data_IF_303073670733
#
_entry.id   IF_303073670733
#
_cell.length_a   1.000
_cell.length_b   1.000
_cell.length_c   1.000
_cell.angle_alpha   90.00
_cell.angle_beta   90.00
_cell.angle_gamma   90.00
#
_symmetry.space_group_name_H-M   'P 1'
#
loop_
_entity.id
_entity.type
_entity.pdbx_description
1 polymer ?
#
# COMPACT_ATOMS: atom_id res chain seq x y z
N UNK A 1 15.95 -0.79 -41.13
CA UNK A 1 14.80 -1.67 -40.28
C UNK A 1 15.50 -2.86 -39.42
N UNK A 2 15.65 -3.52 -39.99
CA UNK A 2 16.54 -4.68 -39.13
C UNK A 2 17.52 -4.39 -38.65
N UNK A 3 18.41 -3.18 -38.09
CA UNK A 3 19.42 -2.97 -37.35
C UNK A 3 18.41 -2.26 -35.78
N UNK A 4 17.66 -2.06 -35.95
CA UNK A 4 16.87 -1.18 -35.14
C UNK A 4 16.38 -2.03 -34.17
N UNK A 5 15.49 -2.90 -34.91
CA UNK A 5 14.97 -4.33 -34.06
C UNK A 5 15.41 -4.92 -33.34
N UNK A 6 17.29 -5.19 -33.58
CA UNK A 6 18.21 -6.01 -33.04
C UNK A 6 18.82 -4.88 -32.21
N UNK A 7 18.96 -3.93 -31.69
CA UNK A 7 19.23 -2.96 -30.77
C UNK A 7 18.22 -3.06 -29.53
N UNK A 8 16.35 -3.23 -30.00
CA UNK A 8 15.69 -3.15 -28.83
C UNK A 8 15.92 -4.61 -28.26
N UNK A 9 16.07 -5.41 -29.22
CA UNK A 9 15.80 -7.05 -28.60
C UNK A 9 16.94 -7.20 -27.94
N UNK A 10 18.01 -6.42 -27.87
CA UNK A 10 19.39 -6.67 -27.00
C UNK A 10 19.06 -6.14 -25.96
N UNK A 11 18.57 -4.77 -26.00
CA UNK A 11 17.69 -4.42 -24.76
C UNK A 11 17.07 -4.80 -23.65
N UNK A 12 15.84 -4.72 -24.69
CA UNK A 12 14.99 -6.45 -23.72
C UNK A 12 15.44 -7.35 -23.35
N UNK A 13 16.53 -7.89 -23.69
CA UNK A 13 17.40 -8.96 -23.19
C UNK A 13 18.04 -8.70 -22.01
N UNK A 14 19.09 -7.98 -21.85
CA UNK A 14 19.56 -7.17 -20.96
C UNK A 14 18.63 -6.44 -19.60
N UNK A 15 17.72 -6.13 -20.18
CA UNK A 15 16.88 -5.65 -19.44
C UNK A 15 16.19 -7.04 -18.17
N UNK A 16 15.75 -8.51 -19.17
CA UNK A 16 15.42 -9.40 -18.51
C UNK A 16 16.55 -10.13 -17.60
N UNK A 17 18.10 -10.04 -18.26
CA UNK A 17 18.73 -10.76 -17.29
C UNK A 17 18.91 -9.88 -16.00
N UNK A 18 19.00 -8.56 -15.83
CA UNK A 18 19.08 -7.39 -15.29
C UNK A 18 17.56 -7.53 -13.76
N UNK A 19 16.63 -7.66 -14.96
CA UNK A 19 15.61 -7.97 -13.65
C UNK A 19 15.01 -9.64 -13.09
N UNK A 20 15.96 -10.86 -13.77
CA UNK A 20 15.96 -12.05 -13.63
C UNK A 20 17.05 -11.95 -12.13
N UNK A 21 18.38 -11.78 -12.52
CA UNK A 21 19.15 -11.62 -11.85
C UNK A 21 18.92 -10.66 -9.98
N UNK A 22 18.01 -9.44 -10.21
CA UNK A 22 17.27 -8.78 -9.40
C UNK A 22 16.24 -10.10 -8.78
N UNK A 23 15.51 -10.52 -9.75
CA UNK A 23 14.42 -11.37 -8.90
C UNK A 23 14.96 -12.90 -8.25
N UNK A 24 16.21 -12.74 -7.72
CA UNK A 24 16.34 -14.11 -7.06
C UNK A 24 16.36 -13.60 -5.84
N UNK A 25 16.12 -12.12 -5.65
CA UNK A 25 16.30 -11.29 -3.99
C UNK A 25 14.52 -11.53 -3.85
N UNK A 26 13.66 -11.22 -4.75
CA UNK A 26 12.46 -11.28 -4.38
C UNK A 26 11.25 -12.37 -3.72
N UNK A 27 12.10 -13.45 -3.08
CA UNK A 27 11.57 -14.00 -2.02
C UNK A 27 11.15 -13.03 -1.01
N UNK A 28 9.97 -13.12 -1.07
CA UNK A 28 9.07 -12.14 -0.18
C UNK A 28 9.58 -11.77 0.87
N UNK A 29 10.26 -11.01 0.62
CA UNK A 29 10.39 -9.63 2.25
C UNK A 29 9.40 -10.03 3.44
N UNK A 30 9.52 -11.13 3.90
CA UNK A 30 8.35 -10.93 5.26
C UNK A 30 9.33 -9.63 6.26
N UNK A 31 8.23 -8.84 6.34
CA UNK A 31 8.67 -7.64 7.67
C UNK A 31 8.65 -8.66 8.61
N UNK A 32 10.09 -8.18 9.69
CA UNK A 32 9.90 -8.36 11.28
C UNK A 32 10.69 -7.64 11.43
N UNK A 33 9.68 -7.16 12.74
CA UNK A 33 10.20 -5.48 13.62
C UNK A 33 11.29 -5.99 14.70
N UNK A 34 12.31 -5.18 14.32
CA UNK A 34 13.76 -5.20 15.17
C UNK A 34 13.67 -4.74 16.10
N UNK A 35 12.36 -3.64 16.49
CA UNK A 35 12.69 -2.67 17.53
C UNK A 35 12.26 -3.01 18.71
N UNK A 36 12.18 -2.72 19.87
CA UNK A 36 11.83 -3.40 20.76
C UNK A 36 10.43 -2.24 21.52
N UNK A 37 9.43 -2.70 22.19
CA UNK A 37 8.91 -2.20 22.98
C UNK A 37 9.37 -0.61 23.34
N UNK A 38 8.79 0.40 23.31
CA UNK A 38 9.37 1.91 23.67
C UNK A 38 8.32 2.49 24.51
N UNK A 39 6.64 2.27 24.29
CA UNK A 39 6.00 2.57 25.28
C UNK A 39 5.67 2.22 26.71
N UNK A 40 5.98 2.54 27.79
CA UNK A 40 5.98 2.51 29.18
C UNK A 40 4.52 3.16 29.62
N UNK A 41 3.62 3.75 28.61
CA UNK A 41 2.41 4.45 29.35
C UNK A 41 1.12 3.75 29.38
N UNK A 42 1.12 2.76 28.30
CA UNK A 42 0.03 1.67 28.59
C UNK A 42 0.30 1.00 29.71
N UNK A 43 -1.29 0.93 29.90
CA UNK A 43 -1.85 0.53 31.37
C UNK A 43 -1.93 -0.46 31.53
N UNK A 44 -2.23 -1.64 30.37
CA UNK A 44 -3.08 -2.67 30.37
C UNK A 44 -1.48 -3.77 30.34
N UNK A 45 -2.14 -4.75 31.59
CA UNK A 45 -1.20 -6.03 32.20
C UNK A 45 -1.41 -7.16 31.46
N UNK A 46 -2.74 -7.24 30.82
CA UNK A 46 -2.86 -7.96 29.97
C UNK A 46 -3.44 -7.84 28.55
N UNK A 47 -3.79 -8.90 27.64
CA UNK A 47 -4.08 -8.54 25.93
C UNK A 47 -5.36 -9.18 25.90
N UNK A 48 -5.67 -10.45 26.64
CA UNK A 48 -7.50 -10.63 26.26
C UNK A 48 -8.09 -10.42 27.54
N UNK A 49 -9.59 -10.26 26.90
CA UNK A 49 -10.27 -9.70 27.92
C UNK A 49 -11.47 -10.32 27.30
N UNK A 50 -12.03 -11.36 28.01
CA UNK A 50 -13.28 -12.24 28.12
C UNK A 50 -14.44 -12.03 29.02
N UNK A 51 -15.16 -10.54 29.25
CA UNK A 51 -16.50 -10.71 29.61
C UNK A 51 -17.24 -11.18 29.51
N UNK A 52 -17.20 -12.17 29.00
CA UNK A 52 -18.34 -12.99 27.93
C UNK A 52 -18.04 -14.76 28.94
N UNK A 53 -16.84 -14.78 29.69
CA UNK A 53 -16.63 -15.94 30.04
C UNK A 53 -16.85 -17.47 29.25
N UNK A 54 -16.44 -17.01 28.04
CA UNK A 54 -16.34 -17.64 26.75
C UNK A 54 -15.01 -18.94 26.50
N UNK A 55 -14.35 -18.97 27.06
CA UNK A 55 -12.54 -19.38 26.98
C UNK A 55 -12.63 -19.54 28.36
N UNK A 56 -11.84 -20.95 28.37
CA UNK A 56 -11.27 -21.09 29.49
C UNK A 56 -10.11 -20.64 30.06
N UNK A 57 -9.52 -20.55 31.30
CA UNK A 57 -8.11 -19.68 32.00
C UNK A 57 -6.93 -20.09 30.81
N UNK A 58 -7.11 -21.37 30.53
CA UNK A 58 -5.80 -22.03 29.67
C UNK A 58 -5.64 -21.58 28.02
N UNK A 59 -7.08 -21.57 27.88
CA UNK A 59 -6.97 -20.75 26.20
C UNK A 59 -6.99 -19.55 26.51
N UNK A 60 -7.05 -18.77 27.50
CA UNK A 60 -6.92 -16.98 27.53
C UNK A 60 -5.09 -17.27 27.66
N UNK A 61 -4.83 -17.83 28.41
CA UNK A 61 -3.11 -18.21 28.54
C UNK A 61 -2.40 -18.49 27.25
N UNK A 62 -3.08 -19.30 26.78
CA UNK A 62 -2.42 -19.82 25.30
C UNK A 62 -2.43 -18.32 24.14
N UNK A 63 -3.64 -17.88 24.38
CA UNK A 63 -4.04 -16.62 23.30
C UNK A 63 -2.86 -15.01 23.50
N UNK A 64 -2.83 -14.87 25.00
CA UNK A 64 -1.80 -13.90 25.41
C UNK A 64 -0.75 -14.74 24.85
N UNK A 65 0.17 -15.44 25.47
CA UNK A 65 1.26 -16.12 24.53
C UNK A 65 1.31 -15.84 23.58
N UNK A 66 0.44 -15.85 22.42
CA UNK A 66 0.62 -15.88 20.74
C UNK A 66 0.22 -14.47 20.64
N UNK A 67 -0.20 -13.56 21.20
CA UNK A 67 -0.34 -11.92 21.31
C UNK A 67 1.10 -11.69 21.08
N UNK A 68 1.70 -12.31 22.94
CA UNK A 68 3.24 -11.54 23.05
C UNK A 68 4.14 -11.70 21.57
N UNK A 69 4.48 -13.05 21.39
CA UNK A 69 4.87 -13.48 20.11
C UNK A 69 4.29 -12.72 19.03
N UNK A 70 3.49 -12.38 18.88
CA UNK A 70 2.79 -11.71 17.26
C UNK A 70 2.88 -10.15 17.35
N UNK A 71 3.16 -9.70 18.68
CA UNK A 71 3.46 -8.62 18.63
C UNK A 71 4.61 -7.97 18.61
N UNK A 72 5.59 -8.72 19.15
CA UNK A 72 7.40 -8.42 18.70
C UNK A 72 7.33 -8.79 16.62
N UNK A 73 6.93 -9.35 16.68
CA UNK A 73 6.87 -9.55 14.96
C UNK A 73 6.53 -8.44 14.37
N UNK A 74 5.48 -8.01 14.36
CA UNK A 74 4.72 -6.78 13.66
C UNK A 74 5.03 -5.36 14.17
N UNK A 75 6.00 -5.41 15.67
CA UNK A 75 6.18 -4.18 16.22
C UNK A 75 4.72 -3.43 16.47
N UNK A 76 3.70 -3.92 16.67
CA UNK A 76 2.43 -3.24 17.48
C UNK A 76 2.00 -4.28 18.25
N UNK A 77 0.93 -3.20 19.55
CA UNK A 77 0.56 -4.24 20.71
C UNK A 77 -0.92 -5.07 20.22
N UNK A 78 -1.32 -5.66 20.56
CA UNK A 78 -2.47 -6.17 19.85
C UNK A 78 -3.41 -6.51 21.08
N UNK A 79 -4.59 -6.20 20.92
CA UNK A 79 -5.77 -6.38 22.18
C UNK A 79 -6.82 -6.87 21.28
N UNK A 80 -7.11 -8.19 22.13
CA UNK A 80 -8.86 -8.84 22.46
C UNK A 80 -9.23 -8.49 23.66
N UNK A 81 -10.93 -7.91 22.95
CA UNK A 81 -11.79 -8.21 23.94
C UNK A 81 -12.58 -9.07 23.05
N UNK A 82 -13.39 -9.58 24.24
CA UNK A 82 -14.73 -10.59 24.16
C UNK A 82 -15.70 -9.32 25.39
N UNK A 83 -16.86 -8.83 25.14
CA UNK A 83 -17.42 -8.02 25.85
C UNK A 83 -19.07 -8.78 25.61
N UNK A 84 -20.25 -8.05 26.61
CA UNK A 84 -21.38 -8.66 26.77
C UNK A 84 -22.42 -7.47 27.71
N UNK A 85 -22.24 -6.52 26.20
CA UNK A 85 -22.94 -5.16 26.81
C UNK A 85 -23.87 -4.97 25.68
N UNK A 86 -24.92 -5.05 25.97
CA UNK A 86 -26.19 -4.74 25.02
C UNK A 86 -26.02 -3.33 24.60
N UNK A 87 -25.63 -2.59 25.31
CA UNK A 87 -25.56 -1.20 25.04
C UNK A 87 -25.17 -0.70 23.55
N UNK A 88 -24.03 -1.62 23.04
CA UNK A 88 -23.28 -1.50 21.79
C UNK A 88 -24.04 -2.15 20.74
N UNK A 89 -25.43 -1.40 20.54
CA UNK A 89 -26.23 -2.01 19.50
C UNK A 89 -26.06 -1.62 18.63
N UNK A 90 -24.81 -0.92 18.27
CA UNK A 90 -24.70 -0.26 16.63
C UNK A 90 -22.99 -0.37 16.41
N UNK A 91 -22.91 -0.58 14.86
CA UNK A 91 -21.57 -0.65 14.65
C UNK A 91 -20.85 0.21 14.85
N UNK A 92 -21.11 1.47 15.00
CA UNK A 92 -20.53 2.50 14.99
C UNK A 92 -20.56 3.12 16.98
N UNK A 93 -21.12 2.92 17.88
CA UNK A 93 -21.16 2.45 19.39
C UNK A 93 -19.90 1.41 19.61
N UNK A 94 -19.86 0.28 18.77
CA UNK A 94 -18.85 -0.93 19.22
C UNK A 94 -16.97 -0.28 18.81
N UNK A 95 -17.50 0.78 17.68
CA UNK A 95 -15.73 0.99 16.56
C UNK A 95 -15.40 2.36 17.81
N UNK A 96 -16.37 3.33 18.22
CA UNK A 96 -16.25 4.61 19.27
C UNK A 96 -15.39 3.85 20.76
N UNK A 97 -16.16 2.66 20.98
CA UNK A 97 -16.07 1.89 22.28
C UNK A 97 -14.46 1.48 22.32
N UNK A 98 -14.12 0.54 20.90
CA UNK A 98 -13.25 0.22 20.79
C UNK A 98 -11.54 1.05 20.55
N UNK A 99 -11.79 2.02 19.83
CA UNK A 99 -11.14 3.81 20.33
C UNK A 99 -11.00 4.10 20.97
N UNK A 100 -11.89 4.18 21.63
CA UNK A 100 -11.56 4.90 22.82
C UNK A 100 -10.79 4.41 24.25
N UNK A 101 -11.49 3.09 24.08
CA UNK A 101 -10.50 1.93 24.87
C UNK A 101 -8.98 2.10 24.68
N UNK A 102 -8.80 2.09 23.66
CA UNK A 102 -7.35 1.95 22.81
C UNK A 102 -6.91 3.37 23.50
N UNK A 103 -7.52 4.39 23.32
CA UNK A 103 -6.96 5.79 23.79
C UNK A 103 -6.79 5.90 25.08
N UNK A 104 -7.67 5.83 26.06
CA UNK A 104 -7.46 5.67 27.54
C UNK A 104 -6.40 4.90 28.00
N UNK A 105 -6.04 3.58 27.63
CA UNK A 105 -5.25 2.79 27.89
C UNK A 105 -3.27 3.07 27.16
N UNK A 106 -4.06 3.85 26.21
CA UNK A 106 -2.83 4.44 25.94
C UNK A 106 -2.24 3.15 25.22
N UNK A 107 -2.67 2.36 24.34
CA UNK A 107 -1.89 0.93 23.76
C UNK A 107 -1.29 1.71 22.49
N UNK A 108 -0.34 1.22 22.22
CA UNK A 108 0.23 1.14 21.05
C UNK A 108 2.14 0.52 21.64
N UNK A 109 2.80 0.48 20.42
CA UNK A 109 4.17 -0.25 21.48
C UNK A 109 5.58 0.35 20.81
N UNK A 110 5.54 1.80 20.04
CA UNK A 110 6.06 2.83 19.73
C UNK A 110 6.15 3.62 20.57
N UNK A 111 4.39 3.95 20.81
CA UNK A 111 4.30 5.82 21.58
C UNK A 111 3.03 4.97 22.09
N UNK A 112 2.20 5.97 23.30
CA UNK A 112 1.25 6.35 23.77
C UNK A 112 0.62 6.77 22.58
N UNK A 113 -0.61 5.48 22.42
CA UNK A 113 -1.92 5.76 21.19
C UNK A 113 -1.19 5.55 20.14
N UNK A 114 -0.14 4.93 19.69
CA UNK A 114 0.95 4.29 18.83
C UNK A 114 -0.02 3.32 17.89
N UNK A 115 1.98 2.54 17.45
CA UNK A 115 1.32 1.21 16.78
C UNK A 115 0.70 0.25 17.57
N UNK A 116 -0.62 -0.43 17.05
CA UNK A 116 -1.19 -1.72 17.20
C UNK A 116 -2.23 -1.69 16.66
N UNK A 117 -3.33 -2.84 17.51
CA UNK A 117 -4.70 -3.21 16.94
C UNK A 117 -5.54 -3.75 18.06
N UNK A 118 -7.07 -3.01 17.90
CA UNK A 118 -7.73 -4.14 19.11
C UNK A 118 -8.58 -4.52 18.30
N UNK A 119 -9.43 -5.63 18.87
CA UNK A 119 -10.38 -6.98 18.16
C UNK A 119 -11.59 -6.55 19.10
N UNK A 120 -12.78 -6.14 19.48
CA UNK A 120 -13.60 -5.98 20.25
C UNK A 120 -14.53 -6.97 19.67
N UNK A 121 -15.19 -8.17 20.22
CA UNK A 121 -16.22 -9.01 20.02
C UNK A 121 -17.44 -8.60 20.95
N UNK A 122 -18.33 -8.41 20.77
CA UNK A 122 -19.65 -7.94 21.19
C UNK A 122 -20.68 -9.49 21.57
N UNK A 123 -20.81 -10.11 22.28
CA UNK A 123 -21.38 -11.56 22.46
C UNK A 123 -22.95 -11.41 22.28
N UNK A 124 -23.24 -10.03 23.01
CA UNK A 124 -25.14 -9.92 23.40
C UNK A 124 -25.24 -9.28 21.98
N UNK A 125 -24.58 -8.31 21.04
CA UNK A 125 -25.36 -7.65 20.42
C UNK A 125 -24.78 -8.70 18.91
N UNK A 126 -23.64 -9.06 18.77
CA UNK A 126 -23.08 -9.86 17.74
C UNK A 126 -22.19 -9.32 16.83
N UNK A 127 -22.03 -8.08 16.87
CA UNK A 127 -21.21 -6.99 16.56
C UNK A 127 -19.56 -7.54 16.79
N UNK A 128 -18.78 -7.19 15.64
CA UNK A 128 -17.34 -7.16 15.68
C UNK A 128 -16.58 -5.75 15.13
N UNK A 129 -15.86 -5.66 15.49
CA UNK A 129 -14.82 -4.58 15.20
C UNK A 129 -13.31 -4.71 15.67
N UNK A 130 -12.52 -4.69 14.34
CA UNK A 130 -11.27 -4.48 14.31
C UNK A 130 -10.67 -2.68 14.21
N UNK A 131 -9.87 -2.41 15.05
CA UNK A 131 -9.23 -0.65 14.94
C UNK A 131 -7.93 -1.25 15.27
N UNK A 132 -7.25 -0.95 14.09
CA UNK A 132 -5.71 -0.73 13.87
C UNK A 132 -5.35 0.71 13.69
N UNK A 133 -3.55 1.09 14.26
CA UNK A 133 -3.43 2.38 14.34
C UNK A 133 -1.74 2.39 14.13
N UNK A 134 -1.04 3.82 13.80
CA UNK A 134 0.06 3.60 13.59
C UNK A 134 0.50 2.35 12.27
N UNK A 135 1.83 1.94 12.71
CA UNK A 135 2.40 0.94 11.65
C UNK A 135 1.78 0.04 11.37
N UNK A 136 1.25 -0.43 12.34
CA UNK A 136 -0.14 -1.64 11.33
C UNK A 136 -0.91 -1.09 10.55
N UNK A 137 -1.29 0.17 11.14
CA UNK A 137 -2.88 0.23 9.82
C UNK A 137 -2.20 1.00 8.37
N UNK A 138 -1.19 1.20 8.80
CA UNK A 138 -0.12 1.71 7.37
C UNK A 138 0.38 0.08 6.84
N UNK A 139 -0.20 -0.41 6.97
CA UNK A 139 0.34 -1.43 6.25
C UNK A 139 -0.61 -2.55 6.18
N UNK A 140 -1.91 -2.75 6.53
CA UNK A 140 -3.29 -3.05 6.49
C UNK A 140 -3.83 -2.43 5.81
N UNK A 141 -4.12 -2.37 4.31
CA UNK A 141 -5.60 -2.15 3.35
C UNK A 141 -6.94 -2.54 4.37
N UNK A 142 -7.98 -1.62 4.04
CA UNK A 142 -9.08 -2.26 4.26
C UNK A 142 -9.60 -2.70 3.69
N UNK A 143 -9.33 -4.02 2.78
CA UNK A 143 -9.22 -5.34 2.17
C UNK A 143 -9.28 -6.30 3.18
N UNK A 144 -7.92 -6.18 3.84
CA UNK A 144 -6.74 -6.97 4.62
C UNK A 144 -7.92 -7.21 5.46
N UNK A 145 -8.36 -5.78 6.60
CA UNK A 145 -8.92 -5.92 7.57
C UNK A 145 -10.22 -6.80 7.78
N UNK A 146 -11.13 -6.17 5.94
CA UNK A 146 -12.62 -6.66 6.42
C UNK A 146 -12.14 -8.47 6.24
N UNK A 147 -11.41 -8.72 5.37
CA UNK A 147 -10.63 -10.04 5.14
C UNK A 147 -10.60 -10.93 6.68
N UNK A 148 -9.72 -10.39 7.44
CA UNK A 148 -9.35 -10.68 8.89
C UNK A 148 -10.82 -11.06 9.81
N UNK A 149 -11.62 -10.00 9.30
CA UNK A 149 -12.47 -10.08 10.24
C UNK A 149 -14.01 -10.90 9.59
N UNK A 150 -13.87 -11.05 8.52
CA UNK A 150 -14.55 -12.24 8.12
C UNK A 150 -14.32 -13.32 8.03
N UNK A 151 -13.43 -13.98 8.52
CA UNK A 151 -12.85 -15.29 8.26
C UNK A 151 -12.74 -15.67 9.78
N UNK A 152 -12.42 -14.74 10.39
CA UNK A 152 -12.87 -14.50 12.16
C UNK A 152 -14.17 -15.26 12.64
N UNK A 153 -15.53 -14.04 11.75
CA UNK A 153 -16.80 -14.25 12.12
C UNK A 153 -17.31 -15.38 11.58
N UNK A 154 -16.78 -15.82 10.54
CA UNK A 154 -17.20 -17.25 10.15
C UNK A 154 -16.81 -18.57 11.18
N UNK A 155 -16.01 -18.38 12.12
CA UNK A 155 -15.49 -19.39 12.87
C UNK A 155 -16.31 -19.48 14.62
N UNK A 156 -16.21 -17.84 14.92
CA UNK A 156 -16.21 -17.64 16.42
C UNK A 156 -17.04 -17.95 17.10
N UNK A 157 -18.82 -18.07 16.45
CA UNK A 157 -19.89 -18.84 17.19
C UNK A 157 -19.45 -20.40 17.14
N UNK A 158 -18.64 -20.72 17.17
CA UNK A 158 -18.46 -22.47 16.90
C UNK A 158 -17.29 -23.00 17.96
N UNK A 159 -16.58 -22.22 17.46
CA UNK A 159 -15.11 -22.58 18.18
C UNK A 159 -13.90 -20.64 18.45
N UNK A 160 -14.45 -20.01 19.24
CA UNK A 160 -14.08 -18.87 19.88
C UNK A 160 -12.34 -18.51 19.83
N UNK A 161 -12.00 -19.74 20.35
CA UNK A 161 -10.26 -20.12 20.35
C UNK A 161 -9.83 -19.82 19.45
N UNK A 162 -10.47 -21.09 18.52
CA UNK A 162 -9.85 -20.96 17.38
C UNK A 162 -10.06 -19.61 16.34
N UNK A 163 -11.01 -19.44 16.30
CA UNK A 163 -11.23 -18.01 15.61
C UNK A 163 -10.47 -17.02 16.09
N UNK A 164 -10.07 -16.85 17.28
CA UNK A 164 -9.05 -15.64 17.57
C UNK A 164 -7.90 -16.02 17.70
N UNK A 165 -7.53 -17.24 17.62
CA UNK A 165 -6.27 -17.52 16.95
C UNK A 165 -5.89 -17.54 15.71
N UNK A 166 -7.16 -17.45 14.90
CA UNK A 166 -7.46 -17.28 13.31
C UNK A 166 -6.54 -15.69 13.30
N UNK A 167 -7.79 -14.70 13.81
CA UNK A 167 -7.37 -13.40 13.90
C UNK A 167 -6.10 -12.92 14.13
N UNK A 168 -5.02 -13.53 15.02
CA UNK A 168 -3.92 -12.85 15.72
C UNK A 168 -3.19 -13.41 14.66
N UNK A 169 -3.44 -14.38 14.11
CA UNK A 169 -2.04 -15.07 13.23
C UNK A 169 -2.23 -14.61 11.73
N UNK A 170 -3.50 -14.50 11.58
CA UNK A 170 -4.15 -13.58 9.97
C UNK A 170 -3.35 -12.07 10.41
N UNK A 171 -3.85 -11.36 11.34
CA UNK A 171 -3.24 -9.88 11.58
C UNK A 171 -1.89 -10.03 11.69
N UNK A 172 -0.84 -10.56 11.79
CA UNK A 172 0.12 -11.18 11.86
C UNK A 172 0.59 -10.64 10.63
N UNK A 173 0.29 -12.13 9.83
CA UNK A 173 0.71 -12.28 8.86
C UNK A 173 0.45 -10.90 6.97
N UNK A 174 -1.11 -10.85 7.64
CA UNK A 174 -1.36 -9.64 6.45
C UNK A 174 0.09 -8.39 6.85
N UNK A 175 -0.03 -8.13 7.79
CA UNK A 175 1.13 -7.23 8.37
C UNK A 175 2.28 -7.02 8.09
N UNK A 176 2.63 -8.64 7.71
CA UNK A 176 4.32 -8.61 7.17
C UNK A 176 4.03 -8.58 5.97
N UNK A 177 3.01 -9.06 5.26
CA UNK A 177 2.75 -9.23 3.80
C UNK A 177 2.86 -7.85 3.23
N UNK A 178 2.21 -6.86 3.69
CA UNK A 178 2.30 -5.46 3.11
C UNK A 178 3.57 -4.60 2.87
N UNK A 179 4.63 -5.45 3.06
CA UNK A 179 5.63 -4.88 2.87
C UNK A 179 6.54 -5.59 1.39
N UNK A 180 5.96 -6.21 0.93
CA UNK A 180 6.07 -7.10 -0.21
C UNK A 180 6.23 -5.61 -1.04
N UNK A 181 5.77 -5.29 -0.97
CA UNK A 181 5.78 -3.98 -2.07
C UNK A 181 6.42 -2.46 -1.78
N UNK A 182 7.28 -2.80 -0.43
CA UNK A 182 8.31 -1.50 0.04
C UNK A 182 9.58 -2.38 -0.86
N UNK A 183 9.72 -2.17 -1.93
CA UNK A 183 10.78 -2.61 -2.58
C UNK A 183 11.73 -1.44 -1.75
N UNK A 184 12.86 -2.08 -1.55
CA UNK A 184 14.04 -0.85 -0.75
C UNK A 184 14.65 -0.66 -2.12
N UNK A 185 14.55 -0.06 -2.70
CA UNK A 185 15.35 0.27 -3.93
C UNK A 185 15.99 1.62 -3.52
N UNK A 186 17.53 1.15 -3.30
CA UNK A 186 18.17 2.55 -2.84
C UNK A 186 17.75 3.53 -3.55
N UNK A 187 17.80 5.09 -3.34
CA UNK A 187 17.32 5.92 -4.35
C UNK A 187 18.33 6.06 -5.56
N UNK A 188 19.36 5.75 -4.98
CA UNK A 188 20.78 5.49 -5.98
C UNK A 188 20.34 4.32 -7.29
N UNK A 189 19.91 3.56 -7.19
CA UNK A 189 19.28 2.62 -7.91
C UNK A 189 18.44 3.25 -9.04
N UNK A 190 17.08 3.77 -8.34
CA UNK A 190 16.27 3.87 -8.82
C UNK A 190 16.54 5.31 -9.60
N UNK A 191 17.85 6.39 -9.53
CA UNK A 191 18.55 7.01 -10.04
C UNK A 191 19.07 6.73 -11.60
N UNK A 192 20.44 5.61 -11.13
CA UNK A 192 20.88 5.00 -11.91
C UNK A 192 19.99 4.11 -13.58
N UNK A 193 18.77 3.98 -12.79
CA UNK A 193 17.66 2.94 -14.07
C UNK A 193 17.34 3.93 -14.75
N UNK A 194 17.01 5.53 -14.11
CA UNK A 194 16.78 6.62 -14.59
C UNK A 194 17.44 7.05 -15.86
N UNK A 195 18.50 7.38 -15.45
CA UNK A 195 20.03 7.70 -15.84
C UNK A 195 20.38 6.70 -17.43
N UNK A 196 20.32 5.55 -16.97
CA UNK A 196 20.35 4.62 -18.03
C UNK A 196 19.05 4.87 -19.36
N UNK A 197 17.67 4.86 -18.39
CA UNK A 197 16.78 4.99 -19.47
C UNK A 197 16.65 6.32 -20.87
N UNK A 198 17.25 7.78 -19.76
CA UNK A 198 17.49 8.79 -20.19
C UNK A 198 18.27 8.64 -21.31
N UNK A 199 19.66 8.10 -21.09
CA UNK A 199 20.88 7.53 -22.04
C UNK A 199 20.19 6.95 -23.33
N UNK A 200 19.14 5.79 -23.26
CA UNK A 200 18.59 5.04 -24.17
C UNK A 200 17.68 5.73 -25.22
N UNK A 201 16.75 6.76 -24.35
CA UNK A 201 16.01 7.80 -25.38
C UNK A 201 16.69 8.73 -25.92
N UNK A 202 17.86 9.67 -25.31
CA UNK A 202 18.59 9.88 -26.46
C UNK A 202 19.14 9.47 -27.45
N UNK A 203 19.87 8.09 -27.42
CA UNK A 203 20.58 7.65 -28.08
C UNK A 203 19.22 7.04 -29.41
N UNK A 204 18.66 7.02 -28.78
CA UNK A 204 17.17 6.74 -29.71
C UNK A 204 16.79 7.71 -30.79
N UNK A 205 16.24 8.52 -30.29
CA UNK A 205 16.28 10.25 -30.63
C UNK A 205 17.23 10.55 -31.97
N UNK A 206 18.33 10.45 -31.48
CA UNK A 206 19.64 10.58 -32.07
C UNK A 206 19.61 9.79 -33.78
N UNK A 207 19.63 8.50 -33.18
CA UNK A 207 19.01 7.45 -34.49
C UNK A 207 18.34 7.59 -35.33
N UNK A 208 16.98 8.50 -35.18
CA UNK A 208 15.85 8.57 -35.54
C UNK A 208 16.42 9.80 -36.42
N UNK A 209 17.24 11.04 -35.98
CA UNK A 209 17.73 11.91 -36.51
C UNK A 209 18.46 12.28 -37.43
N UNK A 210 19.30 11.57 -37.60
CA UNK A 210 19.70 10.90 -39.40
C UNK A 210 19.07 10.63 -40.47
N UNK A 211 17.98 11.33 -40.61
CA UNK A 211 17.71 11.07 -42.03
C UNK A 211 18.75 11.44 -42.73
N UNK A 212 18.76 10.40 -44.02
CA UNK A 212 19.67 10.48 -44.36
C UNK A 212 19.30 11.30 -45.82
N UNK A 213 20.06 12.47 -45.80
CA UNK A 213 20.08 13.65 -46.83
C UNK A 213 19.85 12.78 -47.99
N UNK A 214 18.84 12.01 -49.06
CA UNK A 214 18.51 11.55 -49.71
C UNK A 214 18.20 12.20 -50.93
N UNK A 215 18.71 13.65 -50.68
CA UNK A 215 18.13 14.97 -51.79
C UNK A 215 19.58 16.04 -52.22
N UNK A 216 20.40 15.91 -52.78
CA UNK A 216 21.30 16.71 -52.87
C UNK A 216 20.53 18.02 -53.47
N UNK A 217 20.72 19.55 -53.16
CA UNK A 217 20.43 20.56 -53.73
C UNK A 217 20.18 20.64 -55.06
N UNK A 218 21.00 19.52 -55.83
CA UNK A 218 20.93 19.77 -57.50
C UNK A 218 19.46 18.66 -58.33
N UNK A 219 18.58 17.91 -57.11
CA UNK A 219 18.11 17.02 -57.13
C UNK A 219 16.90 17.97 -57.62
N UNK A 220 16.52 19.25 -57.74
CA UNK A 220 15.59 20.05 -57.55
C UNK A 220 15.59 21.40 -58.83
N UNK A 221 16.78 21.38 -58.82
CA UNK A 221 17.01 22.32 -60.00
C UNK A 221 17.85 21.62 -60.87
N UNK A 222 17.01 21.99 -62.17
CA UNK A 222 17.07 21.97 -63.42
C UNK A 222 18.47 22.73 -63.84
N UNK A 223 18.89 22.33 -65.10
CA UNK A 223 20.09 23.12 -64.88
C UNK A 223 19.97 24.52 -65.82
N UNK A 224 18.60 24.81 -66.37
CA UNK A 224 18.58 26.06 -66.94
C UNK A 224 17.40 27.00 -65.61
N UNK A 225 17.82 27.41 -64.42
CA UNK A 225 17.23 28.25 -63.75
C UNK A 225 15.79 28.10 -63.93
N UNK A 226 14.89 28.46 -63.08
CA UNK A 226 13.59 29.08 -63.07
C UNK A 226 13.29 30.58 -62.68
N UNK A 227 12.94 30.70 -64.24
CA UNK A 227 12.89 32.45 -64.69
C UNK A 227 11.30 32.52 -63.61
N UNK A 228 11.30 33.34 -62.59
CA UNK A 228 9.97 34.28 -61.56
C UNK A 228 9.76 35.28 -62.65
N UNK A 229 8.81 35.23 -63.32
CA UNK A 229 8.45 36.13 -64.23
C UNK A 229 7.70 37.61 -63.66
N UNK A 230 6.90 37.00 -61.79
CA UNK A 230 6.63 38.16 -60.78
C UNK A 230 6.89 37.33 -59.60
N UNK A 231 6.86 38.16 -58.65
CA UNK A 231 6.98 38.23 -57.67
C UNK A 231 6.54 38.67 -56.69
N UNK A 232 4.67 37.83 -56.16
CA UNK A 232 4.02 38.59 -55.17
C UNK A 232 3.80 37.29 -54.38
N UNK A 233 4.03 38.20 -52.68
CA UNK A 233 4.08 37.63 -51.58
C UNK A 233 2.46 38.05 -50.91
N UNK A 234 1.68 36.78 -51.43
CA UNK A 234 0.18 37.06 -50.85
C UNK A 234 0.07 36.01 -49.48
N UNK A 235 0.07 36.81 -48.37
CA UNK A 235 0.02 35.97 -46.98
C UNK A 235 -1.54 35.56 -46.97
N UNK A 236 -1.86 34.61 -46.76
CA UNK A 236 -3.19 33.66 -47.02
C UNK A 236 -4.01 33.60 -46.35
N UNK A 237 -3.59 33.75 -45.02
CA UNK A 237 -4.03 33.56 -43.34
C UNK A 237 -3.30 32.37 -42.25
N UNK A 238 -3.18 32.97 -41.29
CA UNK A 238 -2.92 32.64 -40.16
C UNK A 238 -4.06 31.95 -38.99
N UNK A 239 -4.56 30.15 -38.79
CA UNK A 239 -5.12 30.33 -37.70
C UNK A 239 -5.10 29.94 -36.27
N UNK A 240 -5.14 30.49 -35.29
CA UNK A 240 -4.75 30.34 -34.50
C UNK A 240 -5.75 29.32 -33.35
N UNK A 241 -5.88 28.07 -33.40
CA UNK A 241 -6.77 27.30 -32.10
C UNK A 241 -6.28 27.77 -31.02
N UNK A 242 -6.77 28.00 -30.25
CA UNK A 242 -6.38 28.19 -28.84
C UNK A 242 -7.67 27.03 -28.14
N UNK A 243 -7.36 26.36 -27.54
CA UNK A 243 -7.81 25.38 -26.81
C UNK A 243 -7.69 25.52 -25.31
N UNK A 244 -8.62 25.99 -24.71
CA UNK A 244 -8.69 26.04 -22.92
C UNK A 244 -8.87 24.90 -22.03
N UNK A 245 -7.22 24.68 -21.58
CA UNK A 245 -7.41 23.55 -20.52
C UNK A 245 -8.18 24.13 -19.63
N UNK A 246 -9.49 22.91 -19.54
CA UNK A 246 -10.38 23.04 -18.11
C UNK A 246 -9.37 22.49 -16.99
N UNK A 247 -9.22 23.05 -15.70
CA UNK A 247 -8.64 22.56 -14.91
C UNK A 247 -9.69 21.82 -14.33
N UNK A 248 -9.76 20.68 -13.86
CA UNK A 248 -10.53 20.03 -12.88
C UNK A 248 -9.99 20.15 -11.57
N UNK A 249 -10.78 20.68 -11.03
CA UNK A 249 -10.32 21.12 -9.27
C UNK A 249 -11.01 19.82 -8.25
N UNK A 250 -10.33 19.28 -8.22
CA UNK A 250 -10.88 17.84 -7.39
C UNK A 250 -10.68 18.31 -5.66
N UNK A 251 -11.95 18.57 -5.74
CA UNK A 251 -12.41 18.82 -4.11
C UNK A 251 -11.68 17.21 -3.58
N UNK A 252 -11.13 17.72 -2.60
CA UNK A 252 -10.48 16.44 -1.66
C UNK A 252 -11.04 16.74 -0.29
N UNK A 253 -12.36 15.84 -0.08
CA UNK A 253 -12.83 16.03 1.28
C UNK A 253 -11.98 15.15 2.07
N UNK A 254 -11.64 16.28 3.09
CA UNK A 254 -10.96 15.97 4.45
C UNK A 254 -11.56 15.75 5.38
N UNK A 255 -11.98 14.53 5.37
CA UNK A 255 -12.39 13.70 6.81
C UNK A 255 -11.40 13.47 7.78
N UNK A 256 -11.55 14.77 8.44
CA UNK A 256 -10.85 14.15 9.58
C UNK A 256 -10.67 12.62 10.56
N UNK A 257 -10.26 11.52 9.83
CA UNK A 257 -10.09 10.49 10.63
C UNK A 257 -8.84 10.91 11.83
N UNK A 258 -9.47 10.30 12.94
CA UNK A 258 -8.67 10.44 14.25
C UNK A 258 -7.66 9.46 14.40
N UNK A 259 -6.75 9.27 13.02
CA UNK A 259 -5.44 8.22 12.94
C UNK A 259 -5.87 6.55 12.70
N UNK A 260 -7.29 6.22 13.49
CA UNK A 260 -7.88 4.87 13.13
C UNK A 260 -8.72 4.19 11.18
N UNK A 261 -7.78 2.97 11.89
CA UNK A 261 -8.71 2.47 10.26
C UNK A 261 -8.86 1.16 11.14
N UNK A 262 -10.21 0.45 10.59
CA UNK A 262 -11.08 -0.28 10.94
C UNK A 262 -11.53 -1.03 10.02
N UNK A 263 -12.38 -2.05 10.51
CA UNK A 263 -13.44 -2.87 10.11
C UNK A 263 -14.06 -3.55 11.03
N UNK A 264 -15.48 -3.73 10.75
CA UNK A 264 -16.45 -4.22 11.39
C UNK A 264 -17.70 -5.29 10.49
N UNK A 265 -17.93 -6.38 11.25
CA UNK A 265 -19.03 -7.18 10.33
C UNK A 265 -19.59 -7.71 11.52
N UNK A 266 -20.46 -8.60 11.13
CA UNK A 266 -21.55 -8.86 12.52
C UNK A 266 -21.71 -10.70 12.33
N UNK A 267 -22.03 -11.09 13.38
CA UNK A 267 -21.99 -13.02 13.11
C UNK A 267 -23.04 -13.75 14.06
#
# INVERSE_FOLDING_TARGET
MAKTYRGILIFVVILGIVMGLAGKKFDGYVYTNTEPRSNTECTLIQRVFDDADVLTDEEEAKLEKLIAEKEKLIGGDIVLMRTNDASLNTMEKLRDYAQNYYKENKIGWDKPIGSGAIYVDDWETRYTWLATRGTVKDKLSKDNTDYIVDETNDIVNKDPYKAYTRLINLLADETQKSHLFHINISPLWVALGCLVAAIAFVVFQLSDSVGKDTVKKSTYVKKDGVQLNDKQDVFLHSHVTRTKRETESSSSDCGGSDGFGGSGGSH
#
